data_IF_341002559125
#
_entry.id   IF_341002559125
#
_cell.length_a   1.000
_cell.length_b   1.000
_cell.length_c   1.000
_cell.angle_alpha   90.00
_cell.angle_beta   90.00
_cell.angle_gamma   90.00
#
_symmetry.space_group_name_H-M   'P 1'
#
loop_
_entity.id
_entity.type
_entity.pdbx_description
1 polymer ?
#
# COMPACT_ATOMS: atom_id res chain seq x y z
N UNK A 1 -3.73 35.63 4.86
CA UNK A 1 -4.49 34.27 4.47
C UNK A 1 -3.51 32.93 4.05
N UNK A 2 -3.33 31.98 4.88
CA UNK A 2 -2.39 30.70 4.92
C UNK A 2 -3.65 29.74 5.55
N UNK A 3 -4.24 29.62 4.75
CA UNK A 3 -5.21 27.70 4.99
C UNK A 3 -4.03 26.96 5.20
N UNK A 4 -4.24 26.28 6.64
CA UNK A 4 -3.23 25.26 7.60
C UNK A 4 -4.45 23.84 7.76
N UNK A 5 -4.83 23.79 6.72
CA UNK A 5 -5.45 22.70 6.66
C UNK A 5 -5.78 22.03 5.02
N UNK A 6 -4.66 21.25 4.41
CA UNK A 6 -4.70 20.37 3.25
C UNK A 6 -5.64 19.27 3.81
N UNK A 7 -6.65 19.02 3.34
CA UNK A 7 -7.68 18.04 3.82
C UNK A 7 -6.55 16.84 3.42
N UNK A 8 -6.68 16.01 4.16
CA UNK A 8 -6.10 14.94 4.08
C UNK A 8 -6.31 14.29 2.67
N UNK A 9 -7.46 14.27 2.24
CA UNK A 9 -7.95 13.72 1.50
C UNK A 9 -6.78 14.24 -0.38
N UNK A 10 -6.97 15.01 -0.22
CA UNK A 10 -5.64 16.30 -1.27
C UNK A 10 -4.39 15.78 -0.64
N UNK A 11 -3.49 15.41 0.14
CA UNK A 11 -2.66 14.47 0.51
C UNK A 11 -2.55 13.34 -0.20
N UNK A 12 -3.47 12.35 -0.16
CA UNK A 12 -3.35 11.05 -0.63
C UNK A 12 -3.44 10.86 -1.86
N UNK A 13 -3.94 12.11 -2.63
CA UNK A 13 -4.32 12.30 -4.55
C UNK A 13 -2.93 12.63 -4.88
N UNK A 14 -2.13 13.62 -4.02
CA UNK A 14 -0.92 14.13 -4.65
C UNK A 14 0.34 12.88 -4.10
N UNK A 15 0.08 11.77 -3.69
CA UNK A 15 0.95 10.60 -3.30
C UNK A 15 0.92 9.94 -4.12
N UNK A 16 -0.17 9.77 -4.25
CA UNK A 16 -0.99 8.76 -5.58
C UNK A 16 -0.48 9.14 -6.97
N UNK A 17 -0.26 10.72 -7.21
CA UNK A 17 -0.07 11.45 -8.67
C UNK A 17 1.31 11.11 -8.48
N UNK A 18 2.00 11.29 -7.27
CA UNK A 18 3.63 11.24 -7.11
C UNK A 18 4.16 9.73 -7.25
N UNK A 19 3.10 9.09 -7.69
CA UNK A 19 3.55 7.61 -7.86
C UNK A 19 4.35 7.16 -6.70
N UNK A 20 3.70 6.88 -5.16
CA UNK A 20 4.54 6.93 -3.99
C UNK A 20 4.75 5.76 -3.77
N UNK A 21 3.53 4.56 -3.85
CA UNK A 21 3.15 2.82 -3.87
C UNK A 21 4.28 2.59 -4.45
N UNK A 22 4.44 2.88 -5.89
CA UNK A 22 5.24 2.92 -6.89
C UNK A 22 6.57 2.64 -6.48
N UNK A 23 7.07 3.91 -6.23
CA UNK A 23 8.59 4.46 -5.40
C UNK A 23 8.23 3.57 -4.24
N UNK A 24 7.97 2.93 -3.29
CA UNK A 24 7.97 2.14 -2.02
C UNK A 24 8.51 0.64 -2.82
N UNK A 25 7.74 0.10 -3.93
CA UNK A 25 8.30 -0.87 -4.61
C UNK A 25 9.84 -1.08 -4.94
N UNK A 26 9.53 -0.22 -5.40
CA UNK A 26 11.29 -0.07 -6.24
C UNK A 26 12.67 0.04 -5.06
N UNK A 27 12.00 0.80 -3.78
CA UNK A 27 12.77 1.00 -2.64
C UNK A 27 13.01 -0.49 -2.17
N UNK A 28 11.72 -1.36 -1.75
CA UNK A 28 12.41 -2.85 -1.49
C UNK A 28 12.61 -3.83 -2.33
N UNK A 29 12.32 -3.82 -3.96
CA UNK A 29 13.42 -4.25 -4.62
C UNK A 29 14.71 -4.32 -4.49
N UNK A 30 15.44 -2.65 -4.32
CA UNK A 30 16.80 -2.20 -4.34
C UNK A 30 17.17 -3.04 -2.80
N UNK A 31 16.20 -2.55 -1.77
CA UNK A 31 16.60 -3.06 -0.59
C UNK A 31 17.16 -4.56 -0.42
N UNK A 32 16.61 -5.64 -1.04
CA UNK A 32 16.91 -7.26 -0.62
C UNK A 32 18.43 -7.06 -0.88
N UNK A 33 19.01 -6.53 -0.68
CA UNK A 33 20.48 -7.22 -0.23
C UNK A 33 20.26 -7.74 0.68
N UNK A 34 21.68 -8.23 0.95
CA UNK A 34 21.81 -8.94 2.77
C UNK A 34 22.12 -7.60 3.86
N UNK A 35 21.49 -7.46 4.98
CA UNK A 35 21.53 -6.88 5.93
C UNK A 35 20.60 -6.79 6.68
N UNK A 36 21.00 -6.13 7.78
CA UNK A 36 19.55 -6.06 9.21
C UNK A 36 18.96 -5.02 8.33
N UNK A 37 19.75 -3.71 8.93
CA UNK A 37 19.02 -2.00 8.43
C UNK A 37 18.50 -2.23 7.31
N UNK A 38 18.51 -3.30 5.85
CA UNK A 38 18.00 -3.71 5.07
C UNK A 38 16.46 -4.61 5.39
N UNK A 39 16.47 -5.04 6.03
CA UNK A 39 15.33 -5.97 6.65
C UNK A 39 14.42 -5.10 6.97
N UNK A 40 15.00 -4.02 7.94
CA UNK A 40 14.06 -2.89 8.37
C UNK A 40 13.22 -1.77 7.63
N UNK A 41 14.16 -1.81 6.19
CA UNK A 41 13.85 -0.85 5.55
C UNK A 41 12.87 -1.67 4.33
N UNK A 42 13.06 -2.70 4.13
CA UNK A 42 11.74 -3.66 4.01
C UNK A 42 10.80 -3.74 4.54
N UNK A 43 10.58 -3.90 5.54
CA UNK A 43 9.71 -4.29 6.75
C UNK A 43 8.91 -2.93 6.60
N UNK A 44 9.71 -1.77 7.12
CA UNK A 44 8.99 -0.43 6.75
C UNK A 44 8.17 -0.01 5.55
N UNK A 45 8.46 -0.47 4.26
CA UNK A 45 8.03 -0.35 2.99
C UNK A 45 6.75 -0.83 2.69
N UNK A 46 6.91 -2.35 3.06
CA UNK A 46 5.57 -3.24 3.08
C UNK A 46 4.49 -2.93 4.00
N UNK A 47 4.50 -2.56 5.07
CA UNK A 47 4.06 -1.51 5.92
C UNK A 47 3.28 -0.39 5.55
N UNK A 48 3.97 0.69 5.10
CA UNK A 48 3.49 1.70 4.45
C UNK A 48 2.66 0.80 3.14
N UNK A 49 2.81 0.67 2.06
CA UNK A 49 1.82 -0.16 1.14
C UNK A 49 0.87 -0.71 1.49
N UNK A 50 0.83 -1.73 2.91
CA UNK A 50 -0.71 -2.20 3.48
C UNK A 50 -1.27 -1.11 4.09
N UNK A 51 -0.55 -0.18 4.76
CA UNK A 51 -1.43 0.98 5.64
C UNK A 51 -2.05 1.64 4.89
N UNK A 52 -1.35 2.72 3.63
CA UNK A 52 -1.70 3.47 2.39
C UNK A 52 -3.07 2.79 1.73
N UNK A 53 -2.93 1.72 1.03
CA UNK A 53 -3.72 0.86 0.48
C UNK A 53 -5.17 0.74 1.09
N UNK A 54 -4.76 0.21 2.60
CA UNK A 54 -6.45 0.36 3.50
C UNK A 54 -7.09 1.52 3.67
N UNK A 55 -5.72 2.59 3.90
CA UNK A 55 -6.88 3.81 3.94
C UNK A 55 -7.52 4.65 2.75
N UNK A 56 -7.12 4.19 1.92
CA UNK A 56 -7.85 4.22 0.59
C UNK A 56 -9.26 3.20 0.29
N UNK A 57 -8.84 1.86 0.82
CA UNK A 57 -10.22 0.97 0.75
C UNK A 57 -11.25 1.27 1.78
N UNK A 58 -10.92 1.31 3.08
CA UNK A 58 -11.53 2.03 3.79
C UNK A 58 -12.22 3.00 4.89
N UNK A 59 -11.20 3.92 3.67
CA UNK A 59 -11.35 5.32 4.54
C UNK A 59 -10.49 5.40 5.50
N UNK A 60 -10.51 6.67 6.65
CA UNK A 60 -9.70 6.85 7.60
C UNK A 60 -10.69 7.60 8.71
N UNK A 61 -10.91 7.53 9.75
CA UNK A 61 -11.83 8.07 10.85
C UNK A 61 -10.58 8.03 12.47
N UNK A 62 -9.61 8.17 12.23
CA UNK A 62 -8.83 8.98 13.16
C UNK A 62 -7.31 9.53 12.78
N UNK A 63 -7.06 10.57 13.26
CA UNK A 63 -5.91 11.95 13.54
C UNK A 63 -6.44 12.02 11.84
N UNK A 64 -6.74 12.22 10.27
CA UNK A 64 -7.11 12.56 9.44
C UNK A 64 -8.33 11.57 8.95
N UNK A 65 -9.11 13.03 8.76
CA UNK A 65 -10.65 11.84 8.40
C UNK A 65 -10.89 11.79 7.27
N UNK A 66 -11.24 11.03 5.79
CA UNK A 66 -12.00 10.66 4.98
C UNK A 66 -12.42 9.25 4.66
N UNK A 67 -13.50 9.63 3.24
CA UNK A 67 -14.40 8.14 3.18
C UNK A 67 -13.56 7.20 2.05
N UNK A 68 -13.67 6.40 2.20
CA UNK A 68 -12.88 5.31 0.80
C UNK A 68 -12.53 6.02 -0.48
N UNK A 69 -11.37 5.70 -0.94
CA UNK A 69 -11.02 6.47 -2.42
C UNK A 69 -11.02 5.27 -2.99
N UNK A 70 -12.31 5.02 -3.68
CA UNK A 70 -11.86 3.40 -4.68
C UNK A 70 -10.87 3.78 -6.18
N UNK A 71 -10.68 4.87 -6.79
CA UNK A 71 -10.17 5.29 -7.24
C UNK A 71 -8.70 5.70 -7.71
N UNK A 72 -8.13 6.20 -6.42
CA UNK A 72 -7.02 5.99 -5.76
C UNK A 72 -6.62 4.67 -5.77
N UNK A 73 -7.53 4.27 -4.98
CA UNK A 73 -6.80 2.60 -4.53
C UNK A 73 -6.75 1.74 -5.42
N UNK A 74 -7.24 2.18 -7.01
CA UNK A 74 -7.27 1.56 -8.07
C UNK A 74 -6.18 2.10 -8.85
N UNK A 75 -5.41 2.88 -8.78
CA UNK A 75 -4.26 4.05 -9.18
C UNK A 75 -3.20 3.22 -8.59
N UNK A 76 -3.26 3.02 -7.22
CA UNK A 76 -2.12 2.94 -6.36
C UNK A 76 -1.82 1.18 -6.96
N UNK A 77 -2.76 0.68 -6.88
CA UNK A 77 -2.84 -0.79 -7.61
C UNK A 77 -2.00 -1.01 -8.87
N UNK A 78 -2.41 -0.36 -9.82
CA UNK A 78 -1.88 -0.45 -11.36
C UNK A 78 -0.42 -0.03 -11.22
N UNK A 79 0.16 1.04 -9.88
CA UNK A 79 1.68 1.24 -9.50
C UNK A 79 2.31 0.42 -9.21
N UNK A 80 1.54 -0.13 -8.61
CA UNK A 80 2.24 -1.75 -7.66
C UNK A 80 2.74 -2.75 -8.92
N UNK A 81 1.48 -2.56 -9.68
CA UNK A 81 1.90 -3.64 -10.72
C UNK A 81 2.79 -3.12 -11.72
N UNK A 82 3.06 -2.34 -12.29
CA UNK A 82 3.59 -1.53 -13.20
C UNK A 82 5.21 -1.44 -12.86
N UNK A 83 5.39 -1.59 -11.37
CA UNK A 83 6.66 -1.29 -10.82
C UNK A 83 7.51 -2.44 -10.05
N UNK A 84 6.52 -3.85 -10.59
CA UNK A 84 6.97 -5.55 -10.47
C UNK A 84 6.60 -5.11 -8.68
N UNK A 85 5.94 -4.78 -7.94
CA UNK A 85 5.80 -4.80 -6.48
C UNK A 85 5.18 -5.53 -6.06
N UNK A 86 3.90 -6.85 -7.05
CA UNK A 86 3.48 -7.88 -6.45
C UNK A 86 4.66 -9.11 -6.19
N UNK A 87 5.23 -9.04 -7.44
CA UNK A 87 6.44 -10.20 -7.93
C UNK A 87 7.30 -9.81 -6.50
N UNK A 88 7.61 -8.51 -5.44
CA UNK A 88 8.65 -8.34 -4.76
C UNK A 88 8.25 -8.75 -3.66
N UNK A 89 6.70 -8.35 -3.17
CA UNK A 89 5.47 -8.59 -1.84
C UNK A 89 6.10 -10.58 -2.11
N UNK A 90 5.59 -11.18 -2.72
CA UNK A 90 5.48 -12.48 -2.99
C UNK A 90 7.09 -13.12 -2.84
N UNK A 91 8.43 -12.43 -3.41
CA UNK A 91 9.39 -12.64 -3.19
C UNK A 91 10.13 -13.02 -1.37
N UNK A 92 9.41 -12.60 -0.83
CA UNK A 92 9.22 -11.77 0.81
C UNK A 92 8.72 -13.21 1.52
N UNK A 93 7.43 -13.35 0.98
CA UNK A 93 6.63 -14.13 1.28
C UNK A 93 7.38 -15.72 1.12
N UNK A 94 7.71 -15.86 0.35
CA UNK A 94 8.83 -16.93 0.26
C UNK A 94 10.30 -17.45 0.51
N UNK A 95 10.79 -16.13 0.73
CA UNK A 95 12.49 -16.27 1.33
C UNK A 95 12.52 -16.84 2.76
N UNK A 96 13.82 -17.94 2.35
CA UNK A 96 14.30 -19.11 3.93
C UNK A 96 14.34 -18.57 4.44
N UNK A 97 15.21 -17.48 4.77
CA UNK A 97 15.61 -16.25 5.63
C UNK A 97 14.37 -16.20 6.94
N UNK A 98 14.44 -16.49 8.45
CA UNK A 98 14.12 -16.51 9.38
C UNK A 98 13.38 -14.90 9.54
N UNK A 99 12.83 -14.42 8.42
CA UNK A 99 12.51 -12.99 8.93
C UNK A 99 11.29 -12.79 8.92
N UNK A 100 10.55 -13.33 10.57
CA UNK A 100 9.18 -13.50 11.30
C UNK A 100 8.01 -12.06 11.01
N UNK A 101 9.30 -10.94 11.06
CA UNK A 101 8.91 -9.94 10.87
C UNK A 101 7.90 -9.10 9.16
N UNK A 102 9.33 -9.40 8.68
CA UNK A 102 9.04 -9.26 6.82
C UNK A 102 7.99 -10.15 6.32
N UNK A 103 8.06 -10.97 6.54
CA UNK A 103 6.83 -12.31 6.01
C UNK A 103 4.97 -11.76 6.76
N UNK A 104 5.58 -11.27 7.78
CA UNK A 104 3.84 -10.72 8.27
C UNK A 104 4.05 -9.53 7.82
N UNK A 105 4.89 -8.74 7.56
CA UNK A 105 3.87 -7.02 6.95
C UNK A 105 3.55 -7.74 5.40
N UNK A 106 4.68 -8.36 4.58
CA UNK A 106 4.28 -9.06 3.51
C UNK A 106 3.27 -9.35 3.04
N UNK A 107 2.75 -10.49 4.30
CA UNK A 107 1.22 -10.66 3.80
C UNK A 107 0.17 -9.47 4.34
N UNK A 108 0.02 -8.62 4.91
CA UNK A 108 -0.65 -7.82 5.29
C UNK A 108 -0.72 -6.85 4.06
N UNK A 109 0.51 -6.91 3.33
CA UNK A 109 0.30 -5.57 1.81
C UNK A 109 -0.43 -6.55 1.33
N UNK A 110 0.27 -8.13 1.03
CA UNK A 110 -0.86 -8.52 0.31
C UNK A 110 -2.19 -8.68 0.38
N UNK A 111 -2.67 -8.99 1.53
CA UNK A 111 -4.13 -8.98 1.97
C UNK A 111 -4.74 -7.38 1.91
N UNK A 112 -4.04 -6.34 2.01
CA UNK A 112 -4.03 -5.08 1.56
C UNK A 112 -4.99 -4.69 0.07
N UNK A 113 -3.74 -5.40 -0.79
CA UNK A 113 -4.07 -5.36 -2.23
C UNK A 113 -5.31 -6.44 -2.15
N UNK A 114 -5.15 -7.40 -2.00
CA UNK A 114 -6.47 -8.20 -2.60
C UNK A 114 -7.70 -7.58 -1.97
N UNK A 115 -7.59 -7.30 -1.03
CA UNK A 115 -8.87 -6.76 -0.28
C UNK A 115 -9.80 -5.63 -0.82
N UNK A 116 -9.02 -4.92 -1.97
CA UNK A 116 -9.15 -3.70 -2.59
C UNK A 116 -10.36 -4.58 -3.88
N UNK A 117 -9.76 -5.61 -4.83
CA UNK A 117 -10.60 -6.39 -5.61
C UNK A 117 -11.65 -7.42 -4.63
N UNK A 118 -11.67 -7.68 -3.64
CA UNK A 118 -13.11 -8.06 -3.05
C UNK A 118 -13.88 -7.15 -2.72
N UNK A 119 -14.08 -6.22 -2.75
CA UNK A 119 -14.60 -4.73 -2.86
C UNK A 119 -15.23 -4.55 -3.97
N UNK A 120 -14.57 -4.57 -4.54
CA UNK A 120 -14.72 -4.09 -6.56
C UNK A 120 -15.57 -5.01 -6.64
N UNK A 121 -15.20 -6.47 -6.27
CA UNK A 121 -16.23 -7.19 -7.06
C UNK A 121 -17.13 -8.03 -6.05
N UNK A 122 -17.53 -7.21 -4.90
CA UNK A 122 -18.45 -7.25 -3.87
C UNK A 122 -19.61 -6.64 -4.16
N UNK A 123 -18.93 -4.89 -4.84
CA UNK A 123 -20.22 -3.84 -4.87
C UNK A 123 -21.44 -4.25 -6.29
N UNK A 124 -22.20 -5.29 -5.45
CA UNK A 124 -23.60 -5.67 -5.81
C UNK A 124 -24.23 -4.65 -6.26
N UNK A 125 -24.71 -4.16 -7.75
CA UNK A 125 -25.47 -2.72 -7.71
C UNK A 125 -26.80 -3.46 -6.51
N UNK A 126 -26.98 -2.64 -5.71
CA UNK A 126 -28.33 -2.19 -4.97
C UNK A 126 -29.58 -1.81 -5.90
N UNK A 127 -29.91 -3.15 -6.96
CA UNK A 127 -31.25 -3.11 -7.61
C UNK A 127 -32.34 -2.38 -6.93
N UNK A 128 -33.06 -0.68 -6.81
CA UNK A 128 -33.72 -0.78 -6.28
C UNK A 128 -35.32 -1.16 -7.31
#
# INVERSE_FOLDING_TARGET
MINRHLNDASIYTQLVNANYVGVLAIAISTASGSGEEQDDEINHGLGQISYFIRCLNQGRNYNATFPPQPLLARRSDEQIEEEGGNEEIESQLINKEDRCNIKTDAHRAKIAILNYFIKQGNTRPYQY
#
